data_IF_688515549740
#
_entry.id   IF_688515549740
#
_cell.length_a   1.000
_cell.length_b   1.000
_cell.length_c   1.000
_cell.angle_alpha   90.00
_cell.angle_beta   90.00
_cell.angle_gamma   90.00
#
_symmetry.space_group_name_H-M   'P 1'
#
loop_
_entity.id
_entity.type
_entity.pdbx_description
1 polymer ?
#
# COMPACT_ATOMS: atom_id res chain seq x y z
N UNK A 1 -17.57 -30.08 -13.51
CA UNK A 1 -18.13 -29.27 -13.45
C UNK A 1 -18.21 -29.03 -11.22
N UNK A 2 -16.57 -28.64 -11.03
CA UNK A 2 -16.61 -28.47 -9.43
C UNK A 2 -16.85 -26.71 -9.70
N UNK A 3 -17.33 -26.05 -8.46
CA UNK A 3 -16.97 -25.26 -8.57
C UNK A 3 -15.89 -24.58 -7.19
N UNK A 4 -14.44 -24.10 -8.09
CA UNK A 4 -13.24 -23.84 -7.55
C UNK A 4 -14.04 -22.70 -6.56
N UNK A 5 -13.52 -22.95 -5.50
CA UNK A 5 -14.10 -21.58 -4.68
C UNK A 5 -13.66 -20.40 -5.00
N UNK A 6 -13.83 -19.84 -5.20
CA UNK A 6 -13.25 -18.12 -5.55
C UNK A 6 -13.09 -17.96 -4.30
N UNK A 7 -12.90 -17.63 -3.51
CA UNK A 7 -12.29 -17.71 -1.63
C UNK A 7 -11.01 -15.89 -2.56
N UNK A 8 -11.87 -15.13 -1.92
CA UNK A 8 -11.06 -13.27 -2.45
C UNK A 8 -9.80 -13.90 -1.70
N UNK A 9 -8.62 -14.07 -2.03
CA UNK A 9 -7.44 -13.99 -1.32
C UNK A 9 -7.00 -13.07 0.07
N UNK A 10 -8.22 -13.08 0.82
CA UNK A 10 -7.33 -12.15 2.08
C UNK A 10 -6.02 -11.99 2.21
N UNK A 11 -5.78 -10.75 2.29
CA UNK A 11 -3.86 -10.49 3.19
C UNK A 11 -3.55 -10.92 4.04
N UNK A 12 -2.41 -11.82 4.87
CA UNK A 12 -2.47 -12.38 6.28
C UNK A 12 -2.41 -11.55 7.04
N UNK A 13 -2.58 -10.08 6.39
CA UNK A 13 -3.01 -8.59 7.70
C UNK A 13 -4.42 -8.39 8.13
N UNK A 14 -5.41 -8.96 6.71
CA UNK A 14 -6.16 -8.90 7.02
C UNK A 14 -7.01 -10.36 7.82
N UNK A 15 -6.55 -11.87 7.35
CA UNK A 15 -6.90 -12.64 8.05
C UNK A 15 -6.42 -12.83 9.68
N UNK A 16 -5.35 -12.38 9.91
CA UNK A 16 -4.95 -12.01 11.61
C UNK A 16 -6.11 -10.82 12.14
N UNK A 17 -6.21 -10.32 10.89
CA UNK A 17 -7.41 -9.03 11.92
C UNK A 17 -9.08 -9.57 12.11
N UNK A 18 -8.95 -10.38 11.15
CA UNK A 18 -10.43 -11.33 11.54
C UNK A 18 -10.64 -12.60 12.40
N UNK A 19 -9.43 -13.14 12.42
CA UNK A 19 -8.83 -13.56 13.70
C UNK A 19 -8.91 -13.17 15.12
N UNK A 20 -8.94 -11.63 15.03
CA UNK A 20 -8.40 -11.20 16.26
C UNK A 20 -10.02 -10.07 16.30
N UNK A 21 -11.07 -10.42 15.77
CA UNK A 21 -12.31 -9.87 15.64
C UNK A 21 -12.09 -8.18 15.53
N UNK A 22 -11.29 -7.97 14.77
CA UNK A 22 -11.06 -6.56 14.36
C UNK A 22 -12.39 -6.30 13.37
N UNK A 23 -12.78 -5.29 13.26
CA UNK A 23 -13.67 -5.03 12.05
C UNK A 23 -12.98 -4.86 10.80
N UNK A 24 -13.59 -4.81 9.57
CA UNK A 24 -12.73 -5.13 8.44
C UNK A 24 -12.40 -3.28 8.40
N UNK A 25 -11.49 -2.76 8.17
CA UNK A 25 -11.08 -1.72 7.34
C UNK A 25 -11.67 -0.59 6.87
N UNK A 26 -12.28 0.61 7.30
CA UNK A 26 -13.17 1.14 6.24
C UNK A 26 -12.27 1.51 4.73
N UNK A 27 -12.67 1.77 3.40
CA UNK A 27 -12.23 1.62 2.71
C UNK A 27 -12.08 3.40 2.45
N UNK A 28 -10.93 3.44 1.90
CA UNK A 28 -10.20 5.42 1.59
C UNK A 28 -11.44 6.45 0.95
N UNK A 29 -11.49 6.75 1.68
CA UNK A 29 -12.61 8.29 1.09
C UNK A 29 -11.87 8.62 -0.29
N UNK A 30 -12.25 9.39 -0.92
CA UNK A 30 -11.50 10.10 -2.33
C UNK A 30 -10.56 10.55 -2.07
N UNK A 31 -11.00 11.79 -0.93
CA UNK A 31 -9.93 12.91 0.18
C UNK A 31 -8.84 12.14 0.56
N UNK A 32 -8.90 11.23 1.17
CA UNK A 32 -7.71 10.09 1.61
C UNK A 32 -6.90 9.85 0.34
N UNK A 33 -7.63 9.10 -0.79
CA UNK A 33 -6.83 8.53 -1.96
C UNK A 33 -5.88 9.54 -2.38
N UNK A 34 -6.93 10.61 -2.28
CA UNK A 34 -6.46 12.21 -2.77
C UNK A 34 -4.53 12.39 -2.29
N UNK A 35 -4.89 12.57 -1.03
CA UNK A 35 -3.64 12.81 -0.16
C UNK A 35 -2.62 11.64 0.13
N UNK A 36 -3.50 10.41 0.12
CA UNK A 36 -2.37 9.66 0.14
C UNK A 36 -1.32 9.37 -1.26
N UNK A 37 -1.91 10.18 -2.12
CA UNK A 37 -1.29 9.83 -3.85
C UNK A 37 -0.29 11.03 -3.80
N UNK A 38 -0.94 12.34 -3.17
CA UNK A 38 0.04 13.41 -3.01
C UNK A 38 1.53 13.10 -1.92
N UNK A 39 0.73 12.64 -1.02
CA UNK A 39 2.33 11.73 -0.35
C UNK A 39 3.38 10.82 -0.62
N UNK A 40 2.41 10.19 -1.46
CA UNK A 40 3.62 9.33 -2.06
C UNK A 40 4.48 9.46 -3.00
N UNK A 41 3.94 10.74 -3.90
CA UNK A 41 4.53 11.53 -5.19
C UNK A 41 5.72 12.50 -4.18
N UNK A 42 5.18 12.92 -3.46
CA UNK A 42 6.42 13.48 -2.53
C UNK A 42 7.61 12.26 -2.35
N UNK A 43 7.63 11.23 -1.83
CA UNK A 43 8.66 10.32 -1.10
C UNK A 43 9.14 10.06 -2.27
N UNK A 44 8.38 10.17 -3.85
CA UNK A 44 9.12 9.26 -4.62
C UNK A 44 10.09 9.93 -5.06
N UNK A 45 9.48 11.48 -5.14
CA UNK A 45 10.50 12.93 -5.60
C UNK A 45 11.54 13.07 -4.60
N UNK A 46 11.65 12.70 -3.43
CA UNK A 46 12.43 12.77 -2.51
C UNK A 46 13.19 11.57 -2.54
N UNK A 47 13.16 10.35 -2.56
CA UNK A 47 13.80 9.30 -2.76
C UNK A 47 14.73 9.28 -4.74
N UNK A 48 14.14 10.03 -5.31
CA UNK A 48 14.84 10.05 -6.60
C UNK A 48 16.20 10.94 -6.56
N UNK A 49 15.28 12.17 -5.66
CA UNK A 49 16.88 13.33 -5.48
C UNK A 49 18.00 12.84 -4.79
N UNK A 50 17.71 11.94 -3.61
CA UNK A 50 18.83 11.19 -2.55
C UNK A 50 19.55 10.16 -3.47
N UNK A 51 18.85 9.29 -4.53
CA UNK A 51 19.45 8.49 -5.45
C UNK A 51 20.62 9.14 -6.19
N UNK A 52 19.96 10.35 -7.25
CA UNK A 52 20.62 11.20 -8.00
C UNK A 52 22.06 11.64 -6.74
N UNK A 53 21.88 12.34 -5.80
CA UNK A 53 22.99 13.04 -5.50
C UNK A 53 24.25 11.48 -4.92
N UNK A 54 23.73 10.50 -4.42
CA UNK A 54 24.80 9.25 -4.10
C UNK A 54 25.05 8.84 -5.73
N UNK A 55 24.74 9.18 -6.53
CA UNK A 55 25.33 8.77 -8.22
C UNK A 55 26.15 9.70 -8.79
N UNK A 56 25.97 10.89 -8.32
CA UNK A 56 26.87 12.11 -8.43
C UNK A 56 28.06 12.21 -7.48
N UNK A 57 27.90 11.54 -6.12
CA UNK A 57 29.28 11.92 -5.08
C UNK A 57 30.04 10.53 -5.67
N UNK A 58 29.57 9.30 -6.37
CA UNK A 58 29.92 7.91 -6.58
C UNK A 58 31.13 8.07 -7.60
N UNK A 59 30.52 8.96 -8.93
CA UNK A 59 31.45 9.39 -10.15
C UNK A 59 32.76 10.30 -10.05
#
# INVERSE_FOLDING_TARGET
MTDETNEPHLRPSQKLAALLGFPEPEPFTEEEQRRYREKADRADAQLRAIIARRHRDAA
#
